data_IF_119372232495
#
_entry.id   IF_119372232495
#
_cell.length_a   1.000
_cell.length_b   1.000
_cell.length_c   1.000
_cell.angle_alpha   90.00
_cell.angle_beta   90.00
_cell.angle_gamma   90.00
#
_symmetry.space_group_name_H-M   'P 1'
#
loop_
_entity.id
_entity.type
_entity.pdbx_description
1 polymer ?
#
# COMPACT_ATOMS: atom_id res chain seq x y z
N UNK A 1 -12.46 -8.02 -6.75
CA UNK A 1 -13.76 -8.49 -8.07
C UNK A 1 -14.59 -7.21 -8.50
N UNK A 2 -14.24 -7.31 -9.76
CA UNK A 2 -15.01 -6.25 -10.68
C UNK A 2 -16.26 -6.15 -11.19
N UNK A 3 -16.85 -4.97 -11.68
CA UNK A 3 -17.72 -5.14 -11.54
C UNK A 3 -18.31 -4.58 -13.27
N UNK A 4 -18.81 -4.86 -14.22
CA UNK A 4 -18.61 -4.20 -15.26
C UNK A 4 -19.89 -3.09 -15.60
N UNK A 5 -19.66 -2.41 -16.38
CA UNK A 5 -20.62 -1.44 -16.50
C UNK A 5 -22.02 -1.51 -16.88
N UNK A 6 -23.21 -1.43 -16.49
CA UNK A 6 -24.23 -1.65 -16.86
C UNK A 6 -24.83 -3.34 -16.50
N UNK A 7 -23.99 -3.93 -15.53
CA UNK A 7 -24.27 -4.90 -14.99
C UNK A 7 -25.10 -4.97 -13.82
N UNK A 8 -25.82 -3.63 -13.24
CA UNK A 8 -26.30 -3.34 -12.17
C UNK A 8 -27.42 -3.01 -12.88
N UNK A 9 -29.13 -3.50 -12.35
CA UNK A 9 -30.44 -2.90 -12.65
C UNK A 9 -30.49 -1.96 -11.50
N UNK A 10 -30.42 -2.12 -10.30
CA UNK A 10 -30.21 -0.91 -9.35
C UNK A 10 -29.37 -0.86 -8.98
N UNK A 11 -28.82 0.34 -8.39
CA UNK A 11 -27.59 1.19 -7.86
C UNK A 11 -27.51 0.39 -6.46
N UNK A 12 -27.16 -0.33 -5.24
CA UNK A 12 -27.29 -0.28 -4.01
C UNK A 12 -26.37 0.73 -3.28
N UNK A 13 -27.22 2.22 -3.42
CA UNK A 13 -26.90 3.53 -3.15
C UNK A 13 -27.22 3.44 -1.10
N UNK A 14 -28.49 2.45 -0.95
CA UNK A 14 -28.71 2.57 0.58
C UNK A 14 -27.35 2.16 1.15
N UNK A 15 -26.49 2.96 2.15
CA UNK A 15 -25.82 2.75 3.39
C UNK A 15 -24.00 3.06 2.71
N UNK A 16 -24.23 3.37 1.58
CA UNK A 16 -22.70 3.33 1.23
C UNK A 16 -22.24 4.75 1.28
N UNK A 17 -21.96 5.06 2.30
CA UNK A 17 -21.12 6.54 2.28
C UNK A 17 -19.89 6.87 2.08
N UNK A 18 -18.81 7.25 0.91
CA UNK A 18 -17.70 7.64 1.00
C UNK A 18 -17.07 8.31 2.17
N UNK A 19 -15.93 7.57 3.05
CA UNK A 19 -15.19 8.14 4.01
C UNK A 19 -14.13 9.15 3.80
N UNK A 20 -13.62 8.56 2.44
CA UNK A 20 -12.20 9.02 2.11
C UNK A 20 -12.05 9.41 0.63
N UNK A 21 -11.54 9.99 0.05
CA UNK A 21 -11.35 10.45 -1.28
C UNK A 21 -9.72 10.88 -1.76
N UNK A 22 -9.49 9.55 -2.40
CA UNK A 22 -7.50 9.51 -2.92
C UNK A 22 -7.47 10.38 -4.18
N UNK A 23 -6.12 10.94 -4.74
CA UNK A 23 -6.08 10.93 -5.99
C UNK A 23 -6.61 12.79 -6.07
N UNK A 24 -7.25 13.26 -4.84
CA UNK A 24 -7.38 14.53 -5.05
C UNK A 24 -6.78 15.74 -5.98
N UNK A 25 -5.19 15.59 -6.00
CA UNK A 25 -4.46 16.51 -7.28
C UNK A 25 -5.23 15.99 -8.55
N UNK A 26 -5.93 14.96 -9.33
CA UNK A 26 -6.42 14.75 -10.42
C UNK A 26 -7.50 15.34 -10.60
N UNK A 27 -8.24 15.44 -9.25
CA UNK A 27 -10.09 16.20 -9.43
C UNK A 27 -9.87 17.22 -10.62
N UNK A 28 -11.10 16.85 -11.52
CA UNK A 28 -11.03 18.07 -12.79
C UNK A 28 -11.51 19.38 -12.09
N UNK A 29 -11.86 20.34 -12.01
CA UNK A 29 -12.14 21.56 -11.67
C UNK A 29 -13.54 21.54 -11.57
N UNK A 30 -14.51 20.85 -12.33
CA UNK A 30 -15.41 20.90 -12.74
C UNK A 30 -16.31 19.45 -11.39
N UNK A 31 -15.54 18.91 -11.05
CA UNK A 31 -15.62 17.58 -9.94
C UNK A 31 -15.66 18.29 -8.36
N UNK A 32 -16.73 18.43 -7.65
CA UNK A 32 -16.89 19.05 -6.30
C UNK A 32 -16.34 18.06 -5.57
N UNK A 33 -15.47 18.51 -4.30
CA UNK A 33 -15.33 17.26 -3.53
C UNK A 33 -16.23 17.00 -2.62
N UNK A 34 -15.64 15.69 -2.01
CA UNK A 34 -17.26 14.65 -1.24
C UNK A 34 -17.50 15.51 -0.37
N UNK A 35 -18.54 15.67 0.14
CA UNK A 35 -18.91 16.38 1.93
C UNK A 35 -18.60 15.30 2.76
N UNK A 36 -17.94 15.94 3.82
CA UNK A 36 -17.50 15.27 4.67
C UNK A 36 -16.66 13.87 4.68
N UNK A 37 -16.01 13.80 3.47
CA UNK A 37 -14.91 12.99 3.06
C UNK A 37 -13.70 13.14 3.78
N UNK A 38 -12.91 12.40 3.56
CA UNK A 38 -10.99 13.09 4.10
C UNK A 38 -10.58 12.97 2.70
N UNK A 39 -9.62 14.22 2.15
CA UNK A 39 -9.12 14.13 1.47
C UNK A 39 -7.70 13.47 1.35
N UNK A 40 -7.25 12.76 -0.21
CA UNK A 40 -5.82 12.02 -0.16
C UNK A 40 -5.21 12.59 -1.35
N UNK A 41 -4.05 13.45 -1.70
CA UNK A 41 -3.28 13.68 -2.55
C UNK A 41 -2.50 12.32 -3.56
N UNK A 42 -3.06 11.29 -2.05
CA UNK A 42 -2.44 9.83 -3.13
C UNK A 42 -2.54 8.98 -2.64
N UNK A 43 -2.76 7.77 -2.41
CA UNK A 43 -3.20 6.39 -1.96
C UNK A 43 -2.80 7.05 -0.31
N UNK A 44 -4.09 6.11 0.54
CA UNK A 44 -3.90 6.11 1.54
C UNK A 44 -2.59 5.12 2.50
N UNK A 45 -1.69 5.56 2.92
CA UNK A 45 -0.95 4.86 3.47
C UNK A 45 -1.80 4.46 5.07
N UNK A 46 -2.18 2.91 5.01
CA UNK A 46 -2.27 2.37 6.25
C UNK A 46 -1.03 2.76 7.24
N UNK A 47 -1.43 3.60 8.42
CA UNK A 47 -0.74 3.31 9.38
C UNK A 47 -0.81 1.99 10.34
N UNK A 48 -1.36 1.07 9.83
CA UNK A 48 -1.69 -0.45 9.96
C UNK A 48 -0.25 -0.84 9.78
N UNK A 49 0.23 -1.48 10.69
CA UNK A 49 1.32 -2.64 11.10
C UNK A 49 0.60 -4.03 10.42
N UNK A 50 -0.37 -4.01 9.25
CA UNK A 50 -0.99 -5.89 8.60
C UNK A 50 0.51 -5.86 7.94
N UNK A 51 1.25 -6.42 8.80
CA UNK A 51 1.77 -7.50 7.46
C UNK A 51 2.84 -7.59 6.96
N UNK A 52 3.62 -7.17 7.30
CA UNK A 52 5.05 -7.34 6.34
C UNK A 52 6.30 -7.25 7.98
N UNK A 53 6.11 -7.73 8.69
CA UNK A 53 7.00 -8.79 8.82
C UNK A 53 7.55 -10.14 8.35
N UNK A 54 7.00 -10.25 7.16
CA UNK A 54 7.54 -10.99 5.97
C UNK A 54 8.73 -11.35 6.27
N UNK A 55 9.80 -11.49 7.40
CA UNK A 55 11.03 -12.73 7.51
C UNK A 55 11.66 -11.95 7.28
N UNK A 56 12.61 -10.99 8.20
CA UNK A 56 13.85 -10.64 8.62
C UNK A 56 14.67 -12.25 7.71
N UNK A 57 15.14 -12.19 7.05
CA UNK A 57 15.73 -12.85 5.66
C UNK A 57 16.94 -13.15 6.49
N UNK A 58 17.55 -13.89 7.48
CA UNK A 58 18.22 -13.91 8.22
C UNK A 58 19.19 -15.01 6.97
N UNK A 59 19.77 -13.57 6.22
CA UNK A 59 20.98 -13.41 5.00
C UNK A 59 22.25 -14.74 6.21
N UNK A 60 22.39 -15.54 6.05
CA UNK A 60 23.67 -16.30 6.89
C UNK A 60 24.64 -15.80 6.38
N UNK A 61 25.61 -14.50 6.94
CA UNK A 61 26.89 -13.99 6.79
C UNK A 61 27.72 -15.11 7.15
N UNK A 62 28.39 -15.99 5.63
CA UNK A 62 29.24 -16.83 5.75
C UNK A 62 30.61 -15.84 5.97
N UNK A 63 31.06 -16.07 7.09
CA UNK A 63 32.31 -15.59 7.24
C UNK A 63 33.58 -16.00 6.61
N UNK A 64 34.02 -15.32 5.72
CA UNK A 64 35.10 -15.68 5.23
C UNK A 64 36.60 -15.43 6.20
N UNK A 65 36.84 -16.33 6.92
CA UNK A 65 37.95 -16.09 7.99
C UNK A 65 39.16 -16.64 7.29
N UNK A 66 39.67 -15.93 6.78
CA UNK A 66 41.00 -16.00 6.12
C UNK A 66 42.02 -17.07 6.63
N UNK A 67 42.52 -18.08 6.41
CA UNK A 67 43.66 -18.47 6.92
C UNK A 67 45.09 -17.87 6.94
N UNK A 68 45.58 -17.75 7.47
CA UNK A 68 47.28 -17.22 7.13
C UNK A 68 48.08 -18.58 6.88
N UNK A 69 48.77 -18.56 5.94
CA UNK A 69 49.87 -19.83 5.82
C UNK A 69 51.13 -19.65 6.61
N UNK A 70 51.53 -20.48 7.10
CA UNK A 70 53.33 -20.66 7.34
C UNK A 70 53.84 -19.52 7.59
N UNK A 71 55.02 -19.80 8.85
CA UNK A 71 56.26 -20.06 8.50
C UNK A 71 57.11 -20.23 9.67
N UNK A 72 58.13 -21.41 9.60
CA UNK A 72 58.93 -22.22 10.44
C UNK A 72 59.86 -21.10 11.19
N UNK A 73 60.35 -21.69 12.42
CA UNK A 73 61.11 -22.18 13.46
C UNK A 73 61.62 -23.30 14.07
#
# INVERSE_FOLDING_TARGET
>A
MEVTIGSLDEVPTEGLEPSYELWVNRREHWLQPLPAARQFEHDRVDDEPTNRTAELISDGVETPSSLPQRKSA
#
